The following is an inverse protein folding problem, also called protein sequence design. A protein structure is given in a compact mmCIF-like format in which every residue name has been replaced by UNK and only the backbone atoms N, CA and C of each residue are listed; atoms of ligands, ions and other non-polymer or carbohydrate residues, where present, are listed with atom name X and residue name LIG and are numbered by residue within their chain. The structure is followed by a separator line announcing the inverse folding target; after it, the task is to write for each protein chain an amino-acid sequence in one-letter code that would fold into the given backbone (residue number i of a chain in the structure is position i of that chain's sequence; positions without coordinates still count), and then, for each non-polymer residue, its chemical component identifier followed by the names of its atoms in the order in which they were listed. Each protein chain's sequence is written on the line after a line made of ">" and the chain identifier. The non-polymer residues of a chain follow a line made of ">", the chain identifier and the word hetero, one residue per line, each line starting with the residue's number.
data_IF_280101244270
#
_entry.id   IF_280101244270
#
_cell.length_a   1.000
_cell.length_b   1.000
_cell.length_c   1.000
_cell.angle_alpha   90.00
_cell.angle_beta   90.00
_cell.angle_gamma   90.00
#
_symmetry.space_group_name_H-M   'P 1'
#
loop_
_entity.id
_entity.type
_entity.pdbx_description
1 polymer ?
#
# COMPACT_ATOMS: atom_id res chain seq x y z
N UNK A 1 51.33 -46.97 -9.03
CA UNK A 1 53.13 -46.57 -9.16
C UNK A 1 53.62 -45.54 -9.11
N UNK A 2 54.57 -45.14 -8.01
CA UNK A 2 55.39 -43.98 -7.57
C UNK A 2 54.51 -42.79 -7.59
N UNK A 3 54.88 -41.55 -6.37
CA UNK A 3 55.46 -41.79 -5.71
C UNK A 3 56.89 -40.64 -6.30
N UNK A 4 57.53 -39.60 -6.33
CA UNK A 4 58.45 -38.87 -5.83
C UNK A 4 57.98 -37.32 -5.66
N UNK A 5 58.88 -36.69 -4.80
CA UNK A 5 58.56 -35.30 -3.99
C UNK A 5 60.44 -35.36 -4.27
N UNK A 6 60.96 -34.07 -4.63
CA UNK A 6 61.80 -33.13 -4.53
C UNK A 6 61.44 -31.50 -4.85
N UNK A 7 62.40 -30.59 -4.02
CA UNK A 7 62.74 -30.38 -3.01
C UNK A 7 63.94 -29.09 -3.24
N UNK A 8 63.40 -27.98 -2.36
CA UNK A 8 63.79 -26.81 -2.25
C UNK A 8 65.10 -26.17 -2.88
N UNK A 9 65.34 -24.83 -2.84
CA UNK A 9 66.62 -23.65 -2.75
C UNK A 9 66.73 -22.88 -3.82
N UNK A 10 66.68 -21.80 -3.60
CA UNK A 10 66.95 -20.80 -2.50
C UNK A 10 65.98 -19.19 -2.80
N UNK A 11 65.99 -18.32 -2.18
CA UNK A 11 66.45 -17.35 -1.90
C UNK A 11 67.19 -16.35 -2.31
N UNK A 12 66.36 -14.74 -2.67
CA UNK A 12 67.38 -13.46 -2.26
C UNK A 12 68.11 -13.13 -3.75
N UNK A 13 68.10 -12.12 -4.17
CA UNK A 13 67.88 -10.56 -3.76
C UNK A 13 68.27 -9.74 -5.00
N UNK A 14 67.45 -8.85 -5.04
CA UNK A 14 68.51 -7.36 -6.11
C UNK A 14 67.07 -7.14 -7.33
N UNK A 15 65.84 -6.05 -6.79
CA UNK A 15 66.17 -4.48 -8.33
C UNK A 15 65.19 -4.55 -8.77
N UNK A 16 63.76 -4.18 -8.78
CA UNK A 16 63.66 -2.55 -9.06
C UNK A 16 62.19 -2.35 -8.54
N UNK A 17 61.79 -1.80 -7.88
CA UNK A 17 60.36 -1.17 -7.72
C UNK A 17 60.11 0.25 -8.69
N UNK A 18 59.67 0.05 -10.04
CA UNK A 18 58.59 0.65 -10.15
C UNK A 18 57.45 1.54 -9.73
N UNK A 19 57.50 2.69 -8.72
CA UNK A 19 56.23 3.03 -8.89
C UNK A 19 55.08 3.47 -9.76
N UNK A 20 54.15 2.62 -9.57
CA UNK A 20 52.72 2.57 -10.38
C UNK A 20 52.18 3.84 -9.57
N UNK A 21 52.27 5.21 -10.44
CA UNK A 21 51.25 5.92 -10.10
C UNK A 21 49.72 5.81 -11.05
N UNK A 22 48.91 5.98 -9.84
CA UNK A 22 47.42 6.58 -11.01
C UNK A 22 46.85 5.33 -10.43
N UNK A 23 46.19 5.37 -9.20
CA UNK A 23 45.29 4.30 -8.32
C UNK A 23 43.78 5.31 -8.45
N UNK A 24 42.99 4.71 -9.45
CA UNK A 24 41.70 5.11 -9.77
C UNK A 24 41.16 6.21 -8.63
N UNK A 25 40.70 7.56 -9.22
CA UNK A 25 39.63 7.62 -8.31
C UNK A 25 38.42 7.30 -8.80
N UNK A 26 37.68 6.18 -8.08
CA UNK A 26 36.63 5.93 -7.82
C UNK A 26 35.69 6.56 -7.14
N UNK A 27 35.13 7.85 -8.09
CA UNK A 27 33.86 8.59 -7.23
C UNK A 27 32.78 7.42 -7.57
N UNK A 28 31.99 6.73 -6.61
CA UNK A 28 30.96 6.21 -6.57
C UNK A 28 29.95 7.86 -7.07
N UNK A 29 29.59 8.07 -8.26
CA UNK A 29 28.59 8.40 -9.09
C UNK A 29 27.10 7.70 -9.03
N UNK A 30 27.31 7.46 -7.49
CA UNK A 30 25.88 7.25 -7.08
C UNK A 30 25.04 7.80 -7.75
N UNK A 31 24.47 7.85 -8.77
CA UNK A 31 22.73 8.50 -9.59
C UNK A 31 22.20 8.45 -8.94
N UNK A 32 21.32 8.72 -8.22
CA UNK A 32 20.65 8.91 -6.81
C UNK A 32 19.42 8.84 -9.05
N UNK A 33 19.33 7.74 -8.85
CA UNK A 33 17.76 7.32 -10.32
C UNK A 33 16.73 8.17 -10.12
N UNK A 34 16.93 8.80 -10.67
CA UNK A 34 15.74 10.15 -10.96
C UNK A 34 14.40 9.08 -11.17
N UNK A 35 13.63 9.23 -10.07
CA UNK A 35 11.82 8.75 -10.02
C UNK A 35 11.66 9.52 -11.10
N UNK A 36 10.99 8.57 -12.21
CA UNK A 36 10.30 9.50 -13.30
C UNK A 36 9.19 10.53 -13.02
N UNK A 37 8.76 11.07 -12.93
CA UNK A 37 8.01 12.47 -12.26
C UNK A 37 6.71 12.08 -12.48
N UNK A 38 6.10 11.14 -13.48
CA UNK A 38 4.88 10.36 -13.35
C UNK A 38 4.79 9.23 -12.28
N UNK A 39 5.67 8.41 -11.86
CA UNK A 39 6.02 7.45 -10.57
C UNK A 39 6.22 8.12 -9.41
N UNK A 40 6.48 9.74 -9.41
CA UNK A 40 6.64 10.36 -8.28
C UNK A 40 5.09 11.03 -7.57
N UNK A 41 4.44 11.30 -9.17
CA UNK A 41 3.00 11.72 -8.48
C UNK A 41 1.57 10.57 -8.51
N UNK A 42 2.24 9.38 -9.36
CA UNK A 42 1.38 8.30 -8.46
C UNK A 42 1.39 7.72 -7.46
N UNK A 43 2.79 7.50 -6.57
CA UNK A 43 3.04 7.73 -5.69
C UNK A 43 2.42 8.89 -4.44
N UNK A 44 2.61 9.60 -4.57
CA UNK A 44 2.02 10.53 -3.58
C UNK A 44 0.16 10.27 -3.76
N UNK A 45 -0.02 10.25 -5.05
CA UNK A 45 -1.47 9.96 -5.01
C UNK A 45 -1.94 8.69 -3.82
N UNK A 46 -1.62 7.76 -4.23
CA UNK A 46 -1.86 6.72 -3.53
C UNK A 46 -1.44 6.73 -1.92
N UNK A 47 -0.68 7.45 -1.36
CA UNK A 47 -0.26 7.76 0.05
C UNK A 47 -1.43 8.77 0.21
N UNK A 48 -2.06 9.81 -0.53
CA UNK A 48 -2.93 10.37 -0.04
C UNK A 48 -4.22 9.37 -0.11
N UNK A 49 -4.45 8.55 -0.93
CA UNK A 49 -5.68 7.98 -0.56
C UNK A 49 -5.41 6.92 0.63
N UNK A 50 -4.37 6.60 0.78
CA UNK A 50 -4.10 5.41 1.62
C UNK A 50 -5.14 6.03 3.16
N UNK A 51 -4.03 7.67 3.18
CA UNK A 51 -4.60 8.41 4.48
C UNK A 51 -6.06 8.61 4.37
N UNK A 52 -6.21 8.90 3.91
CA UNK A 52 -7.61 9.35 3.49
C UNK A 52 -9.06 8.12 3.90
N UNK A 53 -7.84 7.00 3.23
CA UNK A 53 -9.02 5.79 4.07
C UNK A 53 -8.66 5.45 5.19
N UNK A 54 -7.59 5.28 5.72
CA UNK A 54 -7.35 5.34 7.14
C UNK A 54 -8.60 6.06 8.12
N UNK A 55 -8.43 7.31 7.62
CA UNK A 55 -9.43 8.26 8.33
C UNK A 55 -10.77 8.26 8.39
N UNK A 56 -11.35 7.59 6.89
CA UNK A 56 -11.99 6.86 7.00
C UNK A 56 -12.91 6.03 7.85
N UNK A 57 -11.80 4.61 7.81
CA UNK A 57 -11.88 3.69 8.93
C UNK A 57 -11.97 3.96 10.19
N UNK A 58 -10.92 4.86 10.53
CA UNK A 58 -11.22 5.23 12.01
C UNK A 58 -12.47 5.91 12.66
N UNK A 59 -13.20 6.94 11.67
CA UNK A 59 -14.74 7.32 12.04
C UNK A 59 -15.58 5.56 12.15
N UNK A 60 -15.44 4.48 11.47
CA UNK A 60 -16.22 4.04 11.66
C UNK A 60 -15.58 2.89 12.10
N UNK A 61 -14.37 2.81 12.87
CA UNK A 61 -14.58 1.68 14.02
C UNK A 61 -15.10 2.62 15.36
N UNK A 62 -14.82 3.82 14.96
CA UNK A 62 -15.33 4.76 16.54
C UNK A 62 -17.09 4.70 16.18
N UNK A 63 -17.91 4.58 15.23
CA UNK A 63 -19.16 4.64 15.28
C UNK A 63 -20.02 3.12 15.32
N UNK A 64 -19.00 2.17 15.06
CA UNK A 64 -19.38 0.58 15.68
C UNK A 64 -18.90 0.80 17.33
N UNK A 65 -18.14 1.44 17.50
CA UNK A 65 -18.15 0.97 18.73
C UNK A 65 -19.29 1.75 20.24
N UNK A 66 -19.27 3.07 19.42
CA UNK A 66 -20.61 4.43 19.80
C UNK A 66 -21.66 3.14 19.38
N UNK A 67 -22.00 2.49 18.62
CA UNK A 67 -23.15 1.91 18.10
C UNK A 67 -23.55 0.45 19.01
N UNK A 68 -22.44 -0.18 19.65
CA UNK A 68 -22.28 -1.08 20.37
C UNK A 68 -22.57 -1.15 21.47
N UNK A 69 -21.71 0.09 21.94
CA UNK A 69 -22.53 0.76 23.33
C UNK A 69 -23.51 0.91 23.81
N UNK A 70 -24.42 1.72 22.73
CA UNK A 70 -25.78 2.06 22.57
C UNK A 70 -26.84 0.70 22.18
N UNK A 71 -26.30 -0.39 22.81
CA UNK A 71 -27.23 -1.52 21.91
C UNK A 71 -29.00 -1.44 22.32
N UNK A 72 -29.01 -0.92 21.72
CA UNK A 72 -30.86 -1.56 21.87
C UNK A 72 -31.27 -2.26 20.65
N UNK A 73 -31.57 -2.92 20.94
CA UNK A 73 -32.12 -3.92 20.22
C UNK A 73 -33.59 -3.21 18.99
N UNK A 74 -33.64 -2.19 18.43
CA UNK A 74 -33.99 -1.35 17.59
C UNK A 74 -33.89 -1.63 16.67
N UNK A 75 -34.80 -1.79 15.81
CA UNK A 75 -34.75 -2.25 14.11
C UNK A 75 -33.72 -1.20 13.23
N UNK A 76 -33.47 0.44 13.87
CA UNK A 76 -32.98 1.13 14.19
C UNK A 76 -31.39 0.69 13.99
N UNK A 77 -31.29 0.14 15.11
CA UNK A 77 -29.85 0.22 15.45
C UNK A 77 -29.36 -1.04 14.88
N UNK A 78 -30.20 -2.25 14.61
CA UNK A 78 -29.61 -3.08 13.94
C UNK A 78 -29.43 -2.51 12.39
N UNK A 79 -29.82 -1.71 11.35
CA UNK A 79 -29.77 -1.50 10.69
C UNK A 79 -28.42 -0.51 10.44
N UNK A 80 -28.15 0.05 11.45
CA UNK A 80 -26.66 1.35 11.57
C UNK A 80 -26.12 -0.08 11.81
N UNK A 81 -26.09 -0.72 12.40
CA UNK A 81 -24.82 -2.14 12.23
C UNK A 81 -24.67 -2.57 11.10
N UNK A 82 -25.78 -2.82 10.41
CA UNK A 82 -25.51 -3.58 8.75
C UNK A 82 -25.20 -2.67 8.03
N UNK A 83 -25.45 -1.39 7.96
CA UNK A 83 -24.50 -0.26 7.65
C UNK A 83 -22.89 0.27 7.87
N UNK A 84 -22.76 0.14 8.87
CA UNK A 84 -21.68 -0.04 9.60
C UNK A 84 -20.63 -1.20 9.01
N UNK A 85 -21.53 -2.41 8.84
CA UNK A 85 -20.45 -3.88 8.02
C UNK A 85 -20.49 -3.54 6.57
N UNK A 86 -21.19 -2.94 5.86
CA UNK A 86 -21.07 -2.88 4.85
C UNK A 86 -19.86 -1.62 4.08
N UNK A 87 -19.87 -0.47 5.16
CA UNK A 87 -18.97 0.45 5.14
C UNK A 87 -17.59 -0.12 5.39
N UNK A 88 -17.45 -0.64 6.62
CA UNK A 88 -16.10 -1.15 6.54
C UNK A 88 -15.60 -2.23 5.39
N UNK A 89 -16.41 -2.94 4.47
CA UNK A 89 -15.66 -3.86 3.82
C UNK A 89 -15.40 -3.05 2.91
N UNK A 90 -16.28 -2.08 1.96
CA UNK A 90 -15.65 -1.20 1.00
C UNK A 90 -14.93 -0.71 1.14
N UNK A 91 -14.18 -0.47 2.59
CA UNK A 91 -13.26 0.31 2.87
C UNK A 91 -11.97 -1.00 3.02
N UNK A 92 -12.09 -1.74 3.71
CA UNK A 92 -11.06 -2.76 3.53
C UNK A 92 -10.91 -3.08 1.75
N UNK A 93 -11.69 -3.15 1.22
CA UNK A 93 -11.85 -3.38 -0.42
C UNK A 93 -10.56 -2.61 -1.27
N UNK A 94 -11.15 -0.96 -0.93
CA UNK A 94 -10.58 -0.07 -1.41
C UNK A 94 -9.02 0.20 -0.92
N UNK A 95 -8.81 -0.41 0.79
CA UNK A 95 -7.47 -0.24 1.42
C UNK A 95 -6.59 -1.64 0.50
N UNK A 96 -7.07 -2.87 0.76
CA UNK A 96 -6.67 -3.48 0.14
C UNK A 96 -5.76 -3.24 -1.36
N UNK A 97 -6.96 -3.26 -2.59
CA UNK A 97 -6.68 -2.29 -4.33
C UNK A 97 -5.29 -1.22 -4.36
N UNK A 98 -5.42 -0.34 -3.17
CA UNK A 98 -4.60 0.89 -2.96
C UNK A 98 -2.89 0.20 -2.72
N UNK A 99 -3.45 -0.69 -1.33
CA UNK A 99 -1.85 -1.36 -1.39
C UNK A 99 -1.27 -2.45 -1.99
N UNK A 100 -2.09 -2.71 -3.31
CA UNK A 100 -1.73 -3.35 -4.09
C UNK A 100 -0.78 -2.76 -5.10
N UNK A 101 -1.74 -1.65 -5.58
CA UNK A 101 -1.10 -0.34 -6.40
C UNK A 101 0.55 -0.31 -5.90
N UNK A 102 0.58 0.15 -4.67
CA UNK A 102 2.33 0.54 -4.21
C UNK A 102 2.97 -0.36 -3.97
N UNK A 103 2.74 -2.17 -4.33
CA UNK A 103 3.32 -3.18 -4.23
C UNK A 103 3.53 -3.33 -5.65
N UNK A 104 2.57 -3.11 -7.05
CA UNK A 104 2.88 -2.46 -8.28
C UNK A 104 4.00 -1.34 -8.07
N UNK A 105 4.14 -0.33 -7.85
CA UNK A 105 4.86 0.80 -7.82
C UNK A 105 5.91 0.25 -7.54
N UNK A 106 5.95 -0.53 -6.22
CA UNK A 106 7.59 -0.80 -5.98
C UNK A 106 8.43 -2.11 -6.99
N UNK A 107 7.63 -2.51 -7.45
CA UNK A 107 8.13 -3.81 -8.37
C UNK A 107 7.75 -5.42 -7.46
N UNK A 108 7.36 -5.34 -7.00
CA UNK A 108 6.80 -6.16 -6.03
C UNK A 108 5.15 -7.23 -6.46
N UNK A 109 4.40 -6.68 -7.31
CA UNK A 109 3.57 -7.33 -7.96
C UNK A 109 3.45 -6.89 -9.51
N UNK A 110 3.22 -7.19 -10.50
CA UNK A 110 3.10 -7.47 -11.52
C UNK A 110 1.82 -6.76 -12.13
N UNK A 111 0.50 -6.62 -11.64
CA UNK A 111 -0.87 -6.80 -11.91
C UNK A 111 -1.61 -6.14 -10.36
N UNK A 112 -2.70 -5.65 -10.70
CA UNK A 112 -3.58 -5.80 -9.69
C UNK A 112 -5.09 -6.38 -10.15
N UNK A 113 -5.97 -7.11 -9.04
CA UNK A 113 -7.26 -7.56 -8.98
C UNK A 113 -7.87 -6.14 -8.90
N UNK A 114 -8.62 -5.83 -10.06
CA UNK A 114 -9.58 -4.66 -9.42
C UNK A 114 -10.45 -5.00 -8.40
N UNK A 115 -10.73 -4.07 -7.59
CA UNK A 115 -11.62 -4.02 -6.37
C UNK A 115 -12.83 -4.86 -6.40
N UNK A 116 -13.63 -5.35 -6.50
CA UNK A 116 -15.12 -5.81 -6.18
C UNK A 116 -16.11 -4.69 -6.10
N UNK A 117 -15.66 -3.66 -5.97
CA UNK A 117 -16.43 -2.33 -5.15
C UNK A 117 -17.93 -2.48 -5.85
N UNK A 118 -18.23 -2.62 -6.88
CA UNK A 118 -19.85 -1.97 -7.27
C UNK A 118 -20.93 -3.58 -6.92
N UNK A 119 -20.13 -4.55 -6.48
CA UNK A 119 -21.14 -5.34 -5.84
C UNK A 119 -21.69 -5.28 -4.16
N UNK A 120 -20.66 -4.75 -3.36
CA UNK A 120 -21.01 -4.67 -1.83
C UNK A 120 -21.69 -3.26 -1.75
N UNK A 121 -21.66 -2.34 -2.17
CA UNK A 121 -22.14 -0.73 -2.49
C UNK A 121 -23.23 -0.39 -3.44
N UNK A 122 -23.66 -1.31 -4.41
CA UNK A 122 -24.59 -1.22 -5.12
C UNK A 122 -25.97 -1.39 -4.56
N UNK A 123 -25.94 -2.15 -3.66
CA UNK A 123 -27.05 -2.13 -2.13
C UNK A 123 -27.56 -0.78 -2.57
N UNK A 124 -28.89 -1.02 -2.45
CA UNK A 124 -29.95 -0.12 -2.45
C UNK A 124 -29.86 0.79 -1.05
N UNK A 125 -29.19 2.34 -1.19
CA UNK A 125 -29.43 3.24 -0.11
C UNK A 125 -30.05 3.23 0.84
N UNK A 126 -29.37 2.78 2.24
CA UNK A 126 -30.54 2.69 3.08
C UNK A 126 -31.30 4.15 3.33
N UNK A 127 -32.58 3.77 4.02
CA UNK A 127 -33.61 5.16 4.03
C UNK A 127 -32.59 6.28 5.09
N UNK A 128 -32.66 6.95 5.00
CA UNK A 128 -31.57 8.29 6.18
C UNK A 128 -32.25 8.02 7.51
N UNK A 129 -33.59 7.89 7.20
CA UNK A 129 -34.25 8.11 8.49
C UNK A 129 -34.75 7.36 9.40
N UNK A 130 -33.94 5.51 8.54
CA UNK A 130 -34.04 4.24 9.30
C UNK A 130 -32.69 3.60 9.82
N UNK A 131 -31.76 4.92 10.00
CA UNK A 131 -30.09 4.66 10.67
C UNK A 131 -29.90 5.91 11.35
N UNK A 132 -28.83 5.56 12.65
CA UNK A 132 -28.54 6.83 13.05
C UNK A 132 -27.68 8.03 11.81
N UNK A 133 -28.08 8.94 12.06
CA UNK A 133 -27.67 10.24 10.89
C UNK A 133 -26.21 10.04 10.80
N UNK A 134 -25.20 10.02 11.81
CA UNK A 134 -24.13 9.70 11.58
C UNK A 134 -23.34 9.36 10.65
N UNK A 135 -23.70 8.07 10.88
CA UNK A 135 -23.53 6.44 10.42
C UNK A 135 -24.19 6.91 8.56
N UNK A 136 -25.08 7.52 8.25
CA UNK A 136 -25.35 8.48 6.85
C UNK A 136 -24.99 8.46 6.44
N UNK A 137 -24.08 9.67 6.85
CA UNK A 137 -23.36 10.76 6.56
C UNK A 137 -21.72 10.13 6.05
N UNK A 138 -21.23 9.08 7.42
CA UNK A 138 -19.93 8.42 6.60
C UNK A 138 -20.29 7.27 5.63
N UNK A 139 -21.42 6.86 5.43
CA UNK A 139 -21.72 5.86 4.49
C UNK A 139 -21.79 6.65 2.98
N UNK A 140 -21.98 8.16 3.32
CA UNK A 140 -21.94 8.77 1.83
C UNK A 140 -20.64 8.79 1.40
N UNK A 141 -19.57 9.64 2.43
CA UNK A 141 -18.33 9.94 2.15
C UNK A 141 -17.45 8.32 2.03
N UNK A 142 -17.71 7.38 2.47
CA UNK A 142 -17.53 6.17 2.09
C UNK A 142 -18.12 5.95 0.78
N UNK A 143 -18.97 5.93 0.32
CA UNK A 143 -19.81 5.76 -1.48
C UNK A 143 -18.83 6.87 -2.13
N UNK A 144 -18.97 8.01 -1.85
CA UNK A 144 -18.42 8.84 -2.76
C UNK A 144 -16.78 8.74 -3.16
N UNK A 145 -15.90 8.00 -1.55
CA UNK A 145 -14.52 7.83 -1.83
C UNK A 145 -14.54 6.46 -2.43
N UNK A 146 -15.15 5.31 -2.70
CA UNK A 146 -15.62 4.26 -3.41
C UNK A 146 -15.46 4.56 -4.95
N UNK A 147 -16.18 5.44 -4.92
CA UNK A 147 -16.52 5.66 -6.71
C UNK A 147 -15.50 6.22 -6.85
N UNK A 148 -14.82 7.47 -6.60
CA UNK A 148 -13.70 7.75 -6.95
C UNK A 148 -12.60 6.60 -7.14
N UNK A 149 -12.08 5.62 -6.32
CA UNK A 149 -11.03 4.21 -6.22
C UNK A 149 -11.72 3.78 -7.44
N UNK A 150 -12.86 3.24 -7.93
CA UNK A 150 -13.59 2.94 -9.11
C UNK A 150 -13.54 3.46 -10.51
N UNK A 151 -13.47 4.53 -10.50
CA UNK A 151 -12.80 5.51 -11.40
C UNK A 151 -11.09 5.38 -12.12
N UNK A 152 -10.35 5.12 -10.95
CA UNK A 152 -8.92 5.09 -10.70
C UNK A 152 -8.85 3.86 -11.11
N UNK A 153 -9.25 3.18 -10.71
CA UNK A 153 -8.85 1.19 -11.14
C UNK A 153 -9.73 1.41 -12.67
N UNK A 154 -10.11 1.74 -13.49
CA UNK A 154 -10.69 1.37 -14.85
C UNK A 154 -10.03 2.53 -15.93
N UNK A 155 -9.32 3.18 -15.12
CA UNK A 155 -8.90 4.34 -15.88
C UNK A 155 -7.65 3.57 -16.64
#
# INVERSE_FOLDING_TARGET
>A
MCGGTFGLAASNAHGNIPRRNGGHDVTPCTQARAVPHHAAIHNALLDRLLAEAASLAEEARDAVEITAATRRRSLQGLRTQQELGVIATGLAHCVGWLLEQKAIAAGELTHATPPPLEAELGRPRPDPLAIDPYVADLGERVRAFVVRIDRLATA
#
